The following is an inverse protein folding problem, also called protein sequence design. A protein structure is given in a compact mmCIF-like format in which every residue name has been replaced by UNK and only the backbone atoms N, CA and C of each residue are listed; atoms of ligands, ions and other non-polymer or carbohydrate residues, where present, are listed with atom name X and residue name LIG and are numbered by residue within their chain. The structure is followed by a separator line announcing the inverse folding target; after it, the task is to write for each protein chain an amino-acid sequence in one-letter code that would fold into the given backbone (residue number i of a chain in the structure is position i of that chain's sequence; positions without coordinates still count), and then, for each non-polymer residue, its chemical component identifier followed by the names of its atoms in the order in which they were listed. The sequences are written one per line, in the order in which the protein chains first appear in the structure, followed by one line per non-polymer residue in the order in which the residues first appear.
data_IF_404442316635
#
_entry.id   IF_404442316635
#
_cell.length_a   1.000
_cell.length_b   1.000
_cell.length_c   1.000
_cell.angle_alpha   90.00
_cell.angle_beta   90.00
_cell.angle_gamma   90.00
#
_symmetry.space_group_name_H-M   'P 1'
#
loop_
_entity.id
_entity.type
_entity.pdbx_description
1 polymer ?
#
# COMPACT_ATOMS: atom_id res chain seq x y z
N UNK A 1 -5.88 -6.99 18.02
CA UNK A 1 -6.88 -6.12 17.19
C UNK A 1 -6.27 -5.23 16.12
N UNK A 2 -5.30 -5.24 15.79
CA UNK A 2 -4.52 -4.21 15.31
C UNK A 2 -4.63 -4.93 13.69
N UNK A 3 -4.83 -6.22 13.60
CA UNK A 3 -4.47 -6.86 12.13
C UNK A 3 -5.61 -7.26 11.42
N UNK A 4 -6.74 -7.01 11.46
CA UNK A 4 -8.42 -7.25 11.16
C UNK A 4 -8.84 -5.80 10.97
N UNK A 5 -8.42 -4.57 11.79
CA UNK A 5 -8.70 -3.07 11.12
C UNK A 5 -7.97 -2.94 9.56
N UNK A 6 -7.20 -3.35 9.27
CA UNK A 6 -5.85 -2.36 8.62
C UNK A 6 -6.62 -3.09 6.99
N UNK A 7 -6.57 -4.96 7.04
CA UNK A 7 -7.32 -5.55 6.17
C UNK A 7 -8.58 -4.81 5.58
N UNK A 8 -9.29 -4.61 6.60
CA UNK A 8 -10.83 -3.71 6.58
C UNK A 8 -10.74 -2.92 5.75
N UNK A 9 -9.58 -1.85 6.09
CA UNK A 9 -9.53 -0.48 5.76
C UNK A 9 -9.09 -0.61 4.47
N UNK A 10 -8.47 -1.41 3.74
CA UNK A 10 -7.97 -1.47 2.52
C UNK A 10 -9.26 -2.21 1.65
N UNK A 11 -9.73 -3.02 2.20
CA UNK A 11 -11.47 -3.71 1.56
C UNK A 11 -12.45 -2.58 1.69
N UNK A 12 -12.45 -1.79 2.86
CA UNK A 12 -13.47 -0.54 2.62
C UNK A 12 -13.34 0.35 1.67
N UNK A 13 -12.47 0.53 1.35
CA UNK A 13 -11.67 1.60 0.18
C UNK A 13 -12.61 0.96 -1.24
N UNK A 14 -12.49 -0.18 -1.42
CA UNK A 14 -13.02 -0.55 -3.04
C UNK A 14 -14.50 -0.85 -2.84
N UNK A 15 -15.30 -1.48 -1.47
CA UNK A 15 -16.49 -1.88 -1.33
C UNK A 15 -17.35 -1.02 -0.86
N UNK A 16 -17.03 0.18 -0.21
CA UNK A 16 -18.04 0.98 0.19
C UNK A 16 -18.36 2.41 -0.39
N UNK A 17 -18.25 2.68 -1.64
CA UNK A 17 -18.07 3.21 -2.86
C UNK A 17 -19.75 3.21 -2.95
N UNK A 18 -21.14 3.92 -2.80
CA UNK A 18 -22.60 3.67 -3.15
C UNK A 18 -22.38 3.52 -4.55
N UNK A 19 -23.41 2.69 -5.58
CA UNK A 19 -23.59 2.31 -6.57
C UNK A 19 -23.63 2.67 -7.83
N UNK A 20 -24.12 4.25 -7.05
CA UNK A 20 -23.72 5.21 -8.32
C UNK A 20 -22.54 5.91 -8.35
N UNK A 21 -21.18 5.56 -7.91
CA UNK A 21 -20.04 6.02 -8.05
C UNK A 21 -19.27 4.74 -8.88
N UNK A 22 -19.16 3.35 -8.78
CA UNK A 22 -19.14 2.54 -9.29
C UNK A 22 -19.69 2.69 -10.76
N UNK A 23 -20.85 2.83 -11.02
CA UNK A 23 -21.69 2.90 -12.31
C UNK A 23 -21.22 4.36 -12.75
N UNK A 24 -20.91 5.11 -12.35
CA UNK A 24 -20.10 6.60 -12.69
C UNK A 24 -18.86 6.65 -13.16
N UNK A 25 -17.69 5.44 -12.32
CA UNK A 25 -16.53 5.50 -12.87
C UNK A 25 -16.21 4.37 -14.07
N UNK A 26 -17.13 3.50 -14.72
CA UNK A 26 -16.97 2.86 -15.28
C UNK A 26 -17.80 3.58 -16.79
N UNK A 27 -18.67 4.48 -16.64
CA UNK A 27 -18.89 5.46 -18.02
C UNK A 27 -17.90 6.81 -17.94
N UNK A 28 -17.52 6.74 -17.56
CA UNK A 28 -15.71 7.82 -17.19
C UNK A 28 -14.72 7.08 -18.19
N UNK A 29 -15.10 5.65 -18.11
CA UNK A 29 -13.70 4.46 -18.35
C UNK A 29 -14.18 4.02 -19.95
N UNK A 30 -15.56 4.47 -20.47
CA UNK A 30 -15.64 4.08 -21.49
C UNK A 30 -14.91 5.12 -22.85
N UNK A 31 -14.22 3.85 -23.34
CA UNK A 31 -13.67 4.42 -24.64
C UNK A 31 -14.02 6.08 -25.36
N UNK A 32 -13.73 6.98 -25.38
CA UNK A 32 -14.70 8.02 -26.44
C UNK A 32 -15.30 7.30 -27.75
N UNK A 33 -16.28 7.82 -27.67
CA UNK A 33 -16.85 7.18 -29.23
C UNK A 33 -15.60 7.22 -30.33
N UNK A 34 -15.29 6.27 -31.22
CA UNK A 34 -14.18 6.65 -32.13
C UNK A 34 -14.56 7.58 -33.37
N UNK A 35 -15.75 7.92 -33.32
CA UNK A 35 -16.63 8.89 -34.05
C UNK A 35 -15.93 10.55 -33.46
N UNK A 36 -14.95 10.92 -34.50
CA UNK A 36 -14.12 12.32 -34.24
C UNK A 36 -15.28 12.92 -34.45
N UNK A 37 -15.91 13.02 -35.54
CA UNK A 37 -16.65 13.47 -36.43
C UNK A 37 -17.96 14.10 -35.47
N UNK A 38 -18.27 13.39 -34.82
CA UNK A 38 -19.62 13.72 -33.76
C UNK A 38 -19.42 14.61 -32.87
N UNK A 39 -18.13 14.48 -32.27
CA UNK A 39 -17.50 15.51 -30.97
C UNK A 39 -17.40 17.11 -31.96
N UNK A 40 -16.74 16.56 -32.95
CA UNK A 40 -16.40 18.21 -34.02
C UNK A 40 -17.96 18.72 -34.19
N UNK A 41 -18.92 17.95 -34.53
CA UNK A 41 -20.31 18.66 -35.00
C UNK A 41 -21.14 19.61 -33.97
N UNK A 42 -21.01 18.76 -32.33
CA UNK A 42 -21.37 19.02 -31.01
C UNK A 42 -20.43 20.47 -30.54
N UNK A 43 -19.69 20.45 -30.69
CA UNK A 43 -18.77 21.66 -30.06
C UNK A 43 -18.77 22.93 -31.10
N UNK A 44 -19.85 22.97 -32.23
CA UNK A 44 -20.19 23.68 -32.96
C UNK A 44 -21.58 24.11 -32.93
N UNK A 45 -22.24 23.70 -32.26
CA UNK A 45 -23.71 24.18 -31.62
C UNK A 45 -23.34 25.11 -30.19
N UNK A 46 -24.29 26.27 -30.19
CA UNK A 46 -23.86 27.11 -29.01
C UNK A 46 -24.25 26.25 -28.14
N UNK A 47 -24.28 26.04 -26.55
CA UNK A 47 -24.71 25.74 -25.48
C UNK A 47 -26.02 25.94 -25.68
N UNK A 48 -27.28 24.84 -24.88
CA UNK A 48 -28.39 25.25 -24.91
C UNK A 48 -28.10 26.05 -23.61
N UNK A 49 -29.88 26.54 -23.02
CA UNK A 49 -29.85 26.83 -21.65
C UNK A 49 -29.63 25.37 -20.73
N UNK A 50 -30.27 24.16 -21.35
CA UNK A 50 -30.02 22.64 -20.66
C UNK A 50 -28.58 22.59 -20.51
N UNK A 51 -27.92 22.58 -21.38
CA UNK A 51 -26.44 22.74 -21.08
C UNK A 51 -25.71 22.72 -20.21
N UNK A 52 -26.49 24.48 -19.88
CA UNK A 52 -25.67 25.10 -18.74
C UNK A 52 -26.47 24.80 -17.24
N UNK A 53 -27.50 24.00 -17.29
CA UNK A 53 -28.22 23.80 -16.21
C UNK A 53 -27.64 22.54 -15.56
N UNK A 54 -27.42 21.38 -16.82
CA UNK A 54 -26.90 19.91 -16.47
C UNK A 54 -25.11 20.06 -16.13
N UNK A 55 -24.46 21.19 -16.60
CA UNK A 55 -23.28 20.89 -16.32
C UNK A 55 -23.23 21.79 -15.00
N UNK A 56 -23.89 23.12 -14.52
CA UNK A 56 -24.29 23.54 -12.61
C UNK A 56 -24.34 22.06 -12.18
N UNK A 57 -25.40 21.34 -12.40
CA UNK A 57 -25.95 20.23 -11.79
C UNK A 57 -24.52 19.37 -11.49
N UNK A 58 -23.95 18.98 -12.23
CA UNK A 58 -22.78 17.87 -12.62
C UNK A 58 -21.68 18.89 -11.79
N UNK A 59 -20.99 20.25 -11.56
CA UNK A 59 -20.79 20.48 -11.24
C UNK A 59 -20.66 20.84 -9.34
N UNK A 60 -22.07 20.72 -8.90
CA UNK A 60 -22.17 20.98 -7.98
C UNK A 60 -22.22 19.77 -7.06
N UNK A 61 -22.94 18.63 -7.54
CA UNK A 61 -23.07 16.72 -7.73
C UNK A 61 -21.06 16.19 -7.18
N UNK A 62 -20.59 16.59 -8.54
CA UNK A 62 -18.62 16.72 -7.88
C UNK A 62 -18.20 17.42 -6.51
N UNK A 63 -19.05 18.73 -6.59
CA UNK A 63 -17.92 19.45 -5.62
C UNK A 63 -18.68 18.29 -4.10
N UNK A 64 -19.98 18.11 -4.09
CA UNK A 64 -20.57 17.76 -2.76
C UNK A 64 -19.65 16.43 -2.75
N UNK A 65 -19.52 15.75 -3.40
CA UNK A 65 -18.78 14.03 -3.76
C UNK A 65 -16.93 14.50 -3.28
N UNK A 66 -16.58 15.19 -3.81
CA UNK A 66 -15.12 15.73 -3.65
C UNK A 66 -15.07 16.09 -1.96
N UNK A 67 -15.51 16.96 -1.24
CA UNK A 67 -16.28 17.00 -0.04
C UNK A 67 -16.02 16.21 0.70
N UNK A 68 -17.24 14.90 0.68
CA UNK A 68 -17.32 13.85 1.23
C UNK A 68 -16.17 12.63 1.26
N UNK A 69 -15.66 12.95 0.13
CA UNK A 69 -14.08 11.85 -0.08
C UNK A 69 -13.32 12.33 0.84
N UNK A 70 -12.84 13.74 0.62
CA UNK A 70 -12.10 14.37 1.88
C UNK A 70 -12.36 14.51 3.58
N UNK A 71 -13.32 14.08 3.64
CA UNK A 71 -14.00 13.73 4.70
C UNK A 71 -13.57 12.62 5.18
N UNK A 72 -13.99 11.64 4.73
CA UNK A 72 -13.58 9.98 4.69
C UNK A 72 -12.21 10.23 4.71
N UNK A 73 -11.12 10.12 3.92
CA UNK A 73 -9.64 10.26 3.78
C UNK A 73 -9.35 10.80 5.22
N UNK A 74 -9.81 12.10 5.77
CA UNK A 74 -9.91 12.76 7.35
C UNK A 74 -9.90 11.64 8.06
N UNK A 75 -11.26 10.75 8.37
CA UNK A 75 -11.62 10.31 9.41
C UNK A 75 -10.64 8.71 9.19
N UNK A 76 -10.25 8.67 8.57
CA UNK A 76 -9.53 7.22 8.02
C UNK A 76 -8.23 7.18 8.22
N UNK A 77 -7.21 8.58 8.32
CA UNK A 77 -6.00 8.78 8.34
C UNK A 77 -6.24 9.15 10.27
N UNK A 78 -7.29 9.92 10.54
CA UNK A 78 -7.53 9.84 12.10
C UNK A 78 -7.66 8.54 12.93
N UNK A 79 -8.58 7.21 12.07
CA UNK A 79 -8.53 6.02 12.46
C UNK A 79 -7.10 5.09 12.54
N UNK A 80 -6.28 5.89 11.32
CA UNK A 80 -4.93 5.17 11.77
C UNK A 80 -3.78 5.36 11.99
N UNK A 81 -4.06 6.95 13.10
CA UNK A 81 -3.22 7.72 13.42
C UNK A 81 -3.88 7.19 15.00
N UNK A 82 -5.11 6.64 15.52
CA UNK A 82 -5.45 6.23 16.92
C UNK A 82 -5.03 5.25 16.96
N UNK A 83 -4.90 4.09 15.78
CA UNK A 83 -4.15 2.64 15.83
C UNK A 83 -2.95 2.10 16.13
N UNK A 84 -1.90 3.70 16.13
CA UNK A 84 -0.75 3.70 16.27
C UNK A 84 -0.39 3.53 14.81
N UNK A 85 -0.33 4.33 13.81
CA UNK A 85 0.40 4.14 12.54
C UNK A 85 0.36 2.27 12.14
N UNK A 86 -0.44 1.69 12.08
CA UNK A 86 0.00 0.29 12.06
C UNK A 86 0.47 0.50 10.31
N UNK A 87 1.57 -1.27 9.76
CA UNK A 87 1.96 -0.89 8.50
C UNK A 87 0.81 -0.86 8.02
N UNK A 88 0.49 -1.10 6.15
CA UNK A 88 -0.29 -1.12 5.53
C UNK A 88 0.45 -1.19 4.43
N UNK A 89 0.01 -3.26 4.58
CA UNK A 89 0.90 -3.91 3.74
C UNK A 89 -0.62 -4.93 3.46
N UNK A 90 -0.92 -5.20 2.37
CA UNK A 90 -1.91 -6.14 1.15
C UNK A 90 -1.33 -7.75 2.09
N UNK A 91 -0.39 -7.64 2.73
CA UNK A 91 -0.22 -9.62 3.19
C UNK A 91 -0.28 -9.75 4.24
N UNK A 92 -0.32 -10.26 5.27
CA UNK A 92 -0.53 -11.11 6.20
C UNK A 92 1.28 -10.92 6.98
N UNK A 93 1.57 -10.59 8.05
CA UNK A 93 2.85 -10.54 8.79
C UNK A 93 2.72 -11.19 10.28
N UNK A 94 3.90 -11.30 10.48
CA UNK A 94 4.40 -11.18 12.03
C UNK A 94 5.58 -9.73 11.93
N UNK A 95 5.76 -9.43 12.90
CA UNK A 95 6.92 -8.93 13.71
C UNK A 95 8.08 -9.67 14.19
N UNK A 96 8.96 -10.07 13.24
CA UNK A 96 10.42 -10.63 14.21
C UNK A 96 11.15 -9.86 15.00
N UNK A 97 11.70 -8.92 14.48
CA UNK A 97 12.14 -7.60 15.66
C UNK A 97 12.13 -6.38 15.06
N UNK A 98 11.97 -5.74 16.51
CA UNK A 98 11.51 -4.37 16.51
C UNK A 98 13.08 -3.40 16.69
N UNK A 99 13.34 -3.06 16.12
CA UNK A 99 14.54 -2.06 16.44
C UNK A 99 14.48 -0.87 17.55
N UNK A 100 13.38 -0.41 17.55
CA UNK A 100 12.58 0.65 18.64
C UNK A 100 12.96 0.05 19.98
N UNK A 101 13.48 -1.73 20.30
CA UNK A 101 13.30 -1.99 21.47
C UNK A 101 14.95 -2.48 21.75
N UNK A 102 15.85 -1.94 20.69
CA UNK A 102 17.45 -2.68 20.96
C UNK A 102 17.86 -1.25 21.64
N UNK A 103 19.24 -2.02 22.21
CA UNK A 103 20.07 -0.68 23.10
C UNK A 103 20.36 0.42 22.25
N UNK A 104 20.83 0.45 21.04
CA UNK A 104 20.78 1.39 19.89
C UNK A 104 19.61 1.31 19.04
N UNK A 105 18.56 2.22 19.51
CA UNK A 105 17.21 2.30 19.06
C UNK A 105 17.26 2.78 17.77
N UNK A 106 16.41 2.33 16.64
CA UNK A 106 15.95 2.67 15.59
C UNK A 106 14.87 2.63 14.35
N UNK A 107 14.10 3.99 14.23
CA UNK A 107 12.48 3.37 13.59
C UNK A 107 12.17 2.56 12.76
N UNK A 108 12.93 1.07 12.66
CA UNK A 108 13.21 0.37 11.91
C UNK A 108 12.32 -1.08 12.11
N UNK A 109 11.47 -1.53 11.58
CA UNK A 109 11.20 -3.38 12.12
C UNK A 109 11.52 -4.23 11.03
N UNK A 110 12.16 -5.48 11.11
CA UNK A 110 11.93 -6.57 10.36
C UNK A 110 10.35 -7.24 10.52
N UNK A 111 10.09 -7.49 9.45
CA UNK A 111 8.57 -8.12 9.74
C UNK A 111 8.84 -9.44 8.15
N UNK A 112 8.23 -10.68 9.13
CA UNK A 112 8.20 -11.82 7.88
C UNK A 112 6.68 -11.59 7.37
N UNK A 113 6.44 -12.03 6.05
CA UNK A 113 5.35 -12.33 5.34
C UNK A 113 4.80 -13.90 5.29
N UNK A 114 3.57 -13.76 5.72
CA UNK A 114 3.32 -15.20 6.10
C UNK A 114 1.81 -15.62 5.51
N UNK A 115 1.22 -14.60 4.74
CA UNK A 115 0.37 -15.05 3.63
C UNK A 115 0.50 -14.60 2.68
N UNK A 116 -0.18 -14.56 1.31
CA UNK A 116 -0.04 -14.06 0.36
C UNK A 116 -1.97 -14.80 -0.34
N UNK A 117 -2.39 -13.70 -0.89
CA UNK A 117 -4.09 -14.66 -1.82
C UNK A 117 -4.61 -15.58 -0.84
N UNK A 118 -4.65 -15.36 0.71
CA UNK A 118 -5.46 -16.62 1.83
C UNK A 118 -4.39 -18.18 1.30
N UNK A 119 -3.26 -17.60 1.02
CA UNK A 119 -2.18 -19.28 1.83
C UNK A 119 -0.98 -19.07 2.30
N UNK A 120 -1.24 -19.79 3.56
CA UNK A 120 -0.28 -19.74 4.36
C UNK A 120 1.08 -19.80 3.50
N UNK A 121 1.86 -19.01 4.57
CA UNK A 121 3.50 -19.48 4.16
C UNK A 121 4.33 -20.57 3.96
N UNK A 122 3.83 -21.69 4.67
CA UNK A 122 4.46 -23.12 4.27
C UNK A 122 3.91 -23.48 3.24
N UNK A 123 2.57 -23.18 2.27
CA UNK A 123 2.28 -24.26 1.14
C UNK A 123 2.82 -23.33 0.03
N UNK A 124 3.67 -22.19 0.16
CA UNK A 124 3.69 -21.17 -1.10
C UNK A 124 5.21 -20.75 -1.16
N UNK A 125 5.97 -21.06 0.03
CA UNK A 125 7.67 -20.96 -0.24
C UNK A 125 8.46 -22.23 -0.31
N UNK A 126 9.53 -22.35 -1.50
CA UNK A 126 10.49 -23.01 -1.71
C UNK A 126 11.54 -22.84 -0.96
N UNK A 127 11.84 -23.90 0.11
CA UNK A 127 12.94 -23.49 1.12
C UNK A 127 14.30 -23.33 -0.02
N UNK A 128 14.62 -23.98 -1.06
CA UNK A 128 15.57 -23.96 -1.32
C UNK A 128 16.18 -22.75 -2.27
N UNK A 129 15.19 -21.94 -2.19
CA UNK A 129 15.15 -20.18 -2.93
C UNK A 129 15.45 -19.16 -1.82
N UNK A 130 16.70 -18.62 -2.22
CA UNK A 130 17.44 -17.62 -1.33
C UNK A 130 15.94 -17.02 -0.98
N UNK A 131 16.12 -16.25 0.61
CA UNK A 131 14.94 -15.40 1.10
C UNK A 131 15.42 -14.30 0.58
N UNK A 132 14.15 -13.25 0.09
CA UNK A 132 14.31 -11.86 -0.07
C UNK A 132 13.97 -11.05 1.20
N UNK A 133 14.83 -9.87 1.16
CA UNK A 133 14.60 -8.75 2.05
C UNK A 133 14.01 -7.50 1.69
N UNK A 134 12.73 -7.54 1.32
CA UNK A 134 12.80 -6.04 0.52
C UNK A 134 12.73 -4.78 1.71
N UNK A 135 13.73 -3.84 1.41
CA UNK A 135 13.70 -2.64 2.64
C UNK A 135 12.60 -1.07 1.40
N UNK A 136 11.87 -1.04 2.46
CA UNK A 136 10.60 -0.07 1.93
C UNK A 136 11.66 1.01 1.86
N UNK A 137 11.24 2.10 0.73
CA UNK A 137 12.00 3.38 0.33
C UNK A 137 11.74 4.29 1.50
N UNK A 138 12.10 5.41 2.57
CA UNK A 138 12.25 5.87 2.76
C UNK A 138 11.46 7.50 2.01
N UNK A 139 10.49 7.49 1.64
CA UNK A 139 9.85 8.17 1.16
C UNK A 139 8.29 8.64 0.97
N UNK A 140 8.20 8.70 2.40
CA UNK A 140 6.65 8.87 2.77
C UNK A 140 6.36 8.31 4.14
N UNK A 141 4.94 8.28 4.23
CA UNK A 141 4.68 7.39 5.40
C UNK A 141 3.91 5.68 5.06
N UNK A 142 4.07 5.11 5.84
CA UNK A 142 3.71 3.71 5.21
C UNK A 142 4.85 2.77 4.66
N UNK A 143 4.12 1.51 4.19
CA UNK A 143 4.70 0.39 3.41
C UNK A 143 4.73 1.26 1.72
N UNK A 144 5.72 1.73 1.61
CA UNK A 144 6.30 2.15 0.06
C UNK A 144 5.72 1.22 -1.47
N UNK A 145 5.78 1.15 -2.10
CA UNK A 145 6.01 0.25 -3.30
C UNK A 145 6.26 -1.36 -3.16
N UNK A 146 7.08 -1.42 -2.03
CA UNK A 146 7.28 -2.89 -1.98
C UNK A 146 6.02 -4.28 -1.35
N UNK A 147 5.05 -3.30 -0.81
CA UNK A 147 3.92 -4.12 0.47
C UNK A 147 2.63 -3.83 -0.20
N UNK A 148 2.34 -2.20 -0.63
CA UNK A 148 0.84 -2.23 -0.46
C UNK A 148 -0.31 -2.59 -1.51
N UNK A 149 0.50 -3.74 -2.37
CA UNK A 149 -0.57 -4.53 -3.86
C UNK A 149 -0.35 -5.60 -3.96
N UNK A 150 -0.95 -6.31 -4.39
CA UNK A 150 -0.71 -7.90 -4.88
C UNK A 150 0.59 -8.17 -5.83
N UNK A 151 0.55 -6.90 -6.74
CA UNK A 151 1.55 -6.98 -8.00
C UNK A 151 2.72 -6.10 -7.43
N UNK A 152 3.34 -6.17 -6.38
CA UNK A 152 4.59 -5.50 -5.40
C UNK A 152 5.52 -6.40 -5.69
N UNK A 153 6.64 -6.03 -5.16
CA UNK A 153 7.93 -6.44 -4.88
C UNK A 153 7.83 -7.98 -4.18
N UNK A 154 7.19 -7.47 -3.03
CA UNK A 154 6.81 -8.55 -1.93
C UNK A 154 5.77 -9.68 -2.82
N UNK A 155 4.85 -8.67 -3.33
CA UNK A 155 4.08 -10.27 -4.29
C UNK A 155 4.49 -10.97 -5.01
N UNK A 156 5.46 -10.31 -6.36
CA UNK A 156 6.11 -11.07 -7.03
C UNK A 156 7.32 -11.92 -6.04
N UNK A 157 7.84 -11.64 -5.46
CA UNK A 157 8.89 -12.73 -4.67
C UNK A 157 7.96 -13.69 -4.15
N UNK A 158 7.36 -13.28 -3.42
CA UNK A 158 6.39 -14.56 -3.24
C UNK A 158 5.85 -15.77 -4.22
N UNK A 159 5.14 -14.94 -5.15
CA UNK A 159 4.73 -15.81 -6.29
C UNK A 159 5.53 -16.74 -6.79
N UNK A 160 7.07 -16.20 -6.91
CA UNK A 160 7.98 -17.19 -7.34
C UNK A 160 8.56 -18.00 -6.22
N UNK A 161 7.99 -18.27 -5.01
CA UNK A 161 8.24 -18.96 -3.88
C UNK A 161 9.60 -18.58 -3.39
N UNK A 162 9.90 -17.36 -2.91
CA UNK A 162 10.56 -17.11 -2.24
C UNK A 162 10.46 -16.73 -1.20
N UNK A 163 11.06 -17.21 0.09
CA UNK A 163 10.94 -16.52 1.56
C UNK A 163 11.14 -15.25 1.43
N UNK A 164 10.02 -14.23 1.79
CA UNK A 164 10.02 -13.09 1.87
C UNK A 164 9.81 -11.76 3.11
N UNK A 165 11.19 -11.38 3.56
CA UNK A 165 11.09 -10.22 4.47
C UNK A 165 10.81 -9.06 4.21
N UNK A 166 10.34 -8.04 5.13
CA UNK A 166 10.18 -6.43 4.87
C UNK A 166 10.36 -5.97 5.86
N UNK A 167 11.47 -4.71 5.37
CA UNK A 167 11.98 -3.91 6.42
C UNK A 167 10.82 -2.68 6.17
N UNK A 168 9.90 -2.01 7.64
CA UNK A 168 9.88 -0.75 7.39
C UNK A 168 10.30 -0.39 8.32
N UNK A 169 10.22 1.29 8.13
CA UNK A 169 10.81 2.15 8.97
C UNK A 169 8.93 2.85 9.57
N UNK A 170 9.44 3.46 11.08
CA UNK A 170 7.82 4.21 11.67
C UNK A 170 7.94 5.55 11.28
N UNK A 171 7.28 6.74 11.29
CA UNK A 171 6.94 7.83 10.83
C UNK A 171 8.04 8.55 11.66
N UNK A 172 7.84 8.54 12.89
CA UNK A 172 8.72 9.02 13.96
C UNK A 172 10.37 8.58 13.86
N UNK A 173 11.74 9.19 13.85
CA UNK A 173 13.15 8.56 14.26
C UNK A 173 13.17 8.64 15.51
N UNK A 174 14.02 7.50 16.20
CA UNK A 174 14.04 7.29 17.59
C UNK A 174 14.91 8.20 17.76
N UNK A 175 15.12 9.04 19.18
CA UNK A 175 15.92 10.49 19.39
C UNK A 175 17.29 9.34 19.54
N UNK A 176 18.04 10.60 18.82
CA UNK A 176 19.72 10.35 18.51
C UNK A 176 19.93 9.26 17.39
N UNK A 177 19.06 8.65 17.01
CA UNK A 177 19.39 7.51 16.14
C UNK A 177 20.17 8.34 14.77
N UNK A 178 21.21 7.57 14.25
CA UNK A 178 22.23 8.08 13.41
C UNK A 178 22.17 6.81 11.73
N UNK A 179 22.38 7.52 10.62
CA UNK A 179 22.92 6.46 9.78
C UNK A 179 23.70 5.21 9.90
N UNK A 180 24.51 5.28 10.73
CA UNK A 180 25.55 4.63 11.45
C UNK A 180 24.54 3.24 11.95
N UNK A 181 23.60 3.60 12.71
CA UNK A 181 22.32 3.02 13.51
C UNK A 181 21.45 1.69 12.46
N UNK A 182 20.72 2.97 11.87
CA UNK A 182 20.73 2.38 10.65
C UNK A 182 21.05 1.45 9.63
N UNK A 183 21.97 1.22 9.43
CA UNK A 183 22.87 0.12 8.77
C UNK A 183 23.60 -0.65 9.95
N UNK A 184 23.81 -0.70 11.00
CA UNK A 184 24.12 -1.49 11.99
C UNK A 184 22.75 -2.61 12.15
N UNK A 185 21.29 -1.88 12.52
CA UNK A 185 19.94 -2.86 12.53
C UNK A 185 19.68 -3.31 11.29
N UNK A 186 20.56 -2.94 9.93
CA UNK A 186 19.70 -3.63 8.48
C UNK A 186 21.02 -4.88 8.58
N UNK A 187 21.91 -4.86 9.22
CA UNK A 187 23.00 -5.94 8.94
C UNK A 187 22.49 -6.82 9.82
N UNK A 188 21.86 -6.50 11.42
CA UNK A 188 21.49 -7.14 12.11
C UNK A 188 20.08 -8.16 11.65
N UNK A 189 19.19 -7.55 11.12
CA UNK A 189 18.04 -7.99 10.23
C UNK A 189 18.57 -9.08 9.24
N UNK A 190 19.59 -9.19 8.47
CA UNK A 190 20.04 -9.79 7.96
C UNK A 190 20.84 -11.07 8.06
N UNK A 191 21.53 -10.81 9.56
CA UNK A 191 22.14 -11.73 10.17
C UNK A 191 20.81 -12.74 10.42
N UNK A 192 19.43 -12.24 11.04
CA UNK A 192 18.99 -13.18 11.46
C UNK A 192 17.83 -13.75 10.51
N UNK A 193 17.51 -13.10 9.15
CA UNK A 193 16.94 -13.66 8.21
C UNK A 193 17.99 -15.32 7.46
N UNK A 194 19.56 -14.51 7.39
CA UNK A 194 20.86 -15.72 7.45
C UNK A 194 20.48 -16.59 8.35
N UNK A 195 20.49 -16.96 9.60
CA UNK A 195 19.93 -17.66 10.19
C UNK A 195 18.94 -18.70 10.40
N UNK A 196 17.78 -18.24 9.98
CA UNK A 196 16.20 -18.73 9.55
C UNK A 196 16.82 -19.58 7.92
N UNK A 197 17.52 -19.73 7.32
CA UNK A 197 17.97 -19.79 6.05
C UNK A 197 19.10 -20.80 5.92
N UNK A 198 19.58 -21.42 6.58
CA UNK A 198 20.95 -22.02 6.25
C UNK A 198 21.14 -22.47 4.99
N UNK A 199 22.39 -22.29 4.26
CA UNK A 199 22.86 -22.69 3.21
C UNK A 199 22.21 -21.78 1.85
N UNK A 200 21.36 -20.40 2.28
CA UNK A 200 20.67 -19.50 1.28
C UNK A 200 21.24 -18.00 2.03
N UNK A 201 22.04 -17.71 1.63
CA UNK A 201 22.14 -16.24 2.18
C UNK A 201 20.94 -15.43 1.56
N UNK A 202 20.40 -14.29 2.02
CA UNK A 202 19.73 -13.13 1.96
C UNK A 202 19.95 -12.40 0.46
N UNK A 203 18.86 -12.11 -0.05
CA UNK A 203 18.99 -10.98 -1.00
C UNK A 203 18.67 -9.76 -0.77
N UNK A 204 19.05 -8.89 -0.65
CA UNK A 204 18.44 -7.53 -0.24
C UNK A 204 17.60 -6.74 -1.52
N UNK A 205 16.34 -6.36 -2.00
CA UNK A 205 15.45 -5.70 -2.79
C UNK A 205 15.30 -4.09 -2.09
N UNK A 206 16.08 -2.96 -2.60
CA UNK A 206 15.48 -1.79 -2.18
C UNK A 206 15.62 -0.67 -3.52
N UNK A 207 14.91 0.25 -3.40
CA UNK A 207 14.61 1.04 -4.30
C UNK A 207 15.37 2.45 -3.71
#
# INVERSE_FOLDING_TARGET
VGKEAAVQWAHRQTNDLPPTVLDHSEELLRPAPQDASSGMKRAAEAPSAQDYFDYQRDFFERTILFWDTLRQRANNMLEHERAGLPPLLDFKYETLLDARSFERSVNYALLRITEIDGHCWDDCVDPDKPPVIVVDPRAGHGPGIGGFKRDSEVGMAMREGHPVYFVIFFPEPTLGQTLADVLHVLRRFAEEVAQRHPGNPPVFYGN
#
